data_IF_968634071221
#
_entry.id   IF_968634071221
#
_cell.length_a   1.000
_cell.length_b   1.000
_cell.length_c   1.000
_cell.angle_alpha   90.00
_cell.angle_beta   90.00
_cell.angle_gamma   90.00
#
_symmetry.space_group_name_H-M   'P 1'
#
loop_
_entity.id
_entity.type
_entity.pdbx_description
1 polymer ?
#
# COMPACT_ATOMS: atom_id res chain seq x y z
N UNK A 1 38.78 42.33 -52.44
CA UNK A 1 39.41 41.53 -51.39
C UNK A 1 37.82 41.16 -50.56
N UNK A 2 37.38 39.96 -50.84
CA UNK A 2 36.11 39.90 -50.32
C UNK A 2 36.53 38.67 -49.13
N UNK A 3 36.14 39.15 -47.56
CA UNK A 3 36.47 37.95 -46.28
C UNK A 3 35.12 37.14 -46.88
N UNK A 4 35.53 36.26 -46.73
CA UNK A 4 34.91 34.80 -46.74
C UNK A 4 34.82 34.44 -45.26
N UNK A 5 33.74 35.02 -44.41
CA UNK A 5 33.53 34.67 -42.85
C UNK A 5 32.73 33.06 -42.96
N UNK A 6 33.24 32.24 -42.38
CA UNK A 6 32.88 30.90 -42.12
C UNK A 6 32.46 31.11 -40.68
N UNK A 7 30.82 30.64 -40.64
CA UNK A 7 30.21 30.42 -39.34
C UNK A 7 29.94 28.67 -38.91
N UNK A 8 30.69 28.89 -38.24
CA UNK A 8 31.46 27.17 -37.37
C UNK A 8 29.18 27.36 -36.60
N UNK A 9 28.37 26.11 -37.34
CA UNK A 9 27.26 25.49 -36.57
C UNK A 9 28.01 24.53 -35.70
N UNK A 10 28.12 24.86 -34.16
CA UNK A 10 27.87 24.28 -33.53
C UNK A 10 26.43 22.98 -33.24
N UNK A 11 26.92 21.69 -33.41
CA UNK A 11 25.50 20.49 -33.37
C UNK A 11 25.36 20.51 -32.03
N UNK A 12 24.57 20.40 -31.43
CA UNK A 12 24.27 20.30 -29.75
C UNK A 12 24.63 18.50 -29.99
N UNK A 13 25.56 18.22 -28.94
CA UNK A 13 26.05 16.94 -28.36
C UNK A 13 24.70 16.18 -27.99
N UNK A 14 23.75 15.81 -28.48
CA UNK A 14 23.14 15.09 -27.70
C UNK A 14 24.04 13.78 -27.00
N UNK A 15 23.83 13.81 -25.56
CA UNK A 15 24.79 12.78 -24.63
C UNK A 15 23.26 11.73 -24.59
N UNK A 16 23.19 10.96 -25.85
CA UNK A 16 22.36 9.80 -24.98
C UNK A 16 22.61 9.53 -23.73
N UNK A 17 21.66 9.61 -22.53
CA UNK A 17 21.81 9.11 -20.96
C UNK A 17 21.56 7.46 -21.33
N UNK A 18 22.49 6.69 -21.46
CA UNK A 18 22.10 5.36 -21.30
C UNK A 18 21.48 5.06 -20.04
N UNK A 19 20.52 4.78 -19.95
CA UNK A 19 20.05 3.71 -19.05
C UNK A 19 20.96 2.89 -18.28
N UNK A 20 21.47 3.50 -16.92
CA UNK A 20 22.13 2.75 -16.09
C UNK A 20 21.76 1.51 -15.49
N UNK A 21 22.06 0.09 -16.04
CA UNK A 21 20.96 -1.23 -15.39
C UNK A 21 21.12 -1.09 -14.04
N UNK A 22 20.02 -1.73 -13.69
CA UNK A 22 19.69 -2.02 -12.31
C UNK A 22 20.99 -2.74 -11.15
N UNK A 23 21.46 -2.40 -10.32
CA UNK A 23 22.10 -3.36 -9.47
C UNK A 23 21.54 -4.53 -9.24
N UNK A 24 22.16 -5.66 -9.08
CA UNK A 24 21.83 -6.76 -7.76
C UNK A 24 21.37 -6.62 -6.33
N UNK A 25 20.80 -6.98 -5.96
CA UNK A 25 20.49 -7.21 -4.92
C UNK A 25 21.06 -8.12 -3.79
N UNK A 26 21.00 -8.09 -2.12
CA UNK A 26 21.08 -9.30 -0.98
C UNK A 26 20.03 -8.88 -0.34
N UNK A 27 19.74 -10.00 0.52
CA UNK A 27 18.89 -10.21 1.29
C UNK A 27 19.87 -10.10 2.76
N UNK A 28 20.28 -9.30 4.09
CA UNK A 28 20.68 -9.45 5.01
C UNK A 28 20.21 -9.86 6.21
N UNK A 29 20.02 -11.22 6.32
CA UNK A 29 19.13 -10.81 8.32
C UNK A 29 19.45 -9.60 9.41
N UNK A 30 17.99 -9.19 9.15
CA UNK A 30 17.65 -8.63 10.93
C UNK A 30 16.90 -9.14 11.97
N UNK A 31 16.84 -9.27 12.95
CA UNK A 31 16.50 -9.08 14.41
C UNK A 31 16.41 -10.58 13.68
N UNK A 32 17.24 -11.50 13.83
CA UNK A 32 17.15 -12.99 13.65
C UNK A 32 16.96 -13.92 15.22
N UNK A 33 16.91 -13.44 16.14
CA UNK A 33 16.17 -14.05 17.93
C UNK A 33 14.68 -13.51 17.62
N UNK A 34 13.72 -13.02 16.83
CA UNK A 34 12.53 -12.27 16.89
C UNK A 34 11.62 -13.83 16.56
N UNK A 35 10.62 -14.29 17.36
CA UNK A 35 9.97 -15.63 16.87
C UNK A 35 8.35 -15.02 16.73
N UNK A 36 8.11 -15.08 15.67
CA UNK A 36 6.67 -15.60 15.16
C UNK A 36 6.96 -15.34 13.26
N UNK A 37 5.51 -16.23 13.12
CA UNK A 37 5.18 -16.15 11.89
C UNK A 37 4.80 -15.28 11.14
N UNK A 38 4.71 -15.04 9.90
CA UNK A 38 3.76 -13.62 9.16
C UNK A 38 3.93 -12.47 9.63
N UNK A 39 4.77 -12.01 9.77
CA UNK A 39 5.40 -10.11 9.67
C UNK A 39 4.64 -9.90 8.64
N UNK A 40 3.42 -8.81 8.30
CA UNK A 40 3.17 -8.33 6.96
C UNK A 40 3.32 -7.20 7.31
N UNK A 41 3.63 -6.38 8.14
CA UNK A 41 4.42 -5.24 8.46
C UNK A 41 5.38 -4.63 9.18
N UNK A 42 6.04 -3.65 9.09
CA UNK A 42 7.21 -3.07 10.09
C UNK A 42 7.46 -2.07 9.88
N UNK A 43 7.48 -0.60 10.61
CA UNK A 43 7.43 0.56 11.14
C UNK A 43 8.56 1.16 11.79
N UNK A 44 9.23 1.80 11.55
CA UNK A 44 10.36 2.61 12.78
C UNK A 44 9.59 3.62 12.88
N UNK A 45 9.42 3.37 14.64
CA UNK A 45 8.21 5.04 15.46
C UNK A 45 9.01 6.58 15.12
N UNK A 46 8.86 7.37 15.04
CA UNK A 46 9.07 8.96 13.93
C UNK A 46 9.13 9.50 15.43
N UNK A 47 10.08 9.10 16.72
CA UNK A 47 9.91 9.87 17.47
C UNK A 47 11.47 10.08 18.03
N UNK A 48 12.38 9.45 17.04
CA UNK A 48 13.68 9.57 17.27
C UNK A 48 14.59 7.87 18.18
N UNK A 49 13.63 7.42 18.83
CA UNK A 49 13.73 6.39 19.61
C UNK A 49 14.75 5.13 19.24
N UNK A 50 14.73 4.79 17.76
CA UNK A 50 15.08 3.79 17.27
C UNK A 50 14.37 2.68 17.09
N UNK A 51 13.23 2.62 17.37
CA UNK A 51 12.64 1.50 17.62
C UNK A 51 11.52 1.22 16.48
N UNK A 52 11.55 -0.10 16.33
CA UNK A 52 10.75 -0.97 15.59
C UNK A 52 9.67 -1.40 15.89
N UNK A 53 8.42 -1.29 14.95
CA UNK A 53 7.45 -2.39 15.32
C UNK A 53 6.87 -3.13 14.80
N UNK A 54 6.77 -4.20 14.86
CA UNK A 54 6.83 -5.72 13.73
C UNK A 54 4.91 -6.16 13.98
N UNK A 55 4.33 -6.11 13.03
CA UNK A 55 2.98 -6.49 12.95
C UNK A 55 2.71 -7.72 12.76
N UNK A 56 2.55 -8.77 13.01
CA UNK A 56 2.30 -10.52 13.22
C UNK A 56 0.74 -10.24 12.74
N UNK A 57 0.24 -11.12 11.34
CA UNK A 57 -0.44 -10.81 11.24
C UNK A 57 -2.11 -11.89 12.06
N UNK A 58 -1.63 -12.71 12.99
CA UNK A 58 -2.45 -12.81 14.19
C UNK A 58 -2.99 -12.12 15.27
N UNK A 59 -2.61 -10.91 14.90
CA UNK A 59 -3.00 -9.90 16.21
C UNK A 59 -2.06 -9.60 17.19
N UNK A 60 -0.50 -10.05 16.95
CA UNK A 60 0.27 -9.16 18.15
C UNK A 60 0.90 -7.94 17.09
N UNK A 61 2.04 -6.77 17.65
CA UNK A 61 2.66 -6.08 17.30
C UNK A 61 4.24 -6.27 18.69
N UNK A 62 5.21 -6.52 18.21
CA UNK A 62 6.21 -6.50 18.99
C UNK A 62 6.91 -5.32 19.01
N UNK A 63 7.62 -4.75 19.53
CA UNK A 63 8.68 -3.63 19.34
C UNK A 63 10.12 -4.40 19.46
N UNK A 64 11.06 -3.69 19.00
CA UNK A 64 12.10 -4.27 19.18
C UNK A 64 13.49 -2.92 18.62
N UNK A 65 14.62 -3.06 19.37
CA UNK A 65 15.73 -1.97 19.11
C UNK A 65 16.32 -2.33 17.81
N UNK A 66 16.23 -1.09 16.54
CA UNK A 66 17.24 -0.89 15.52
C UNK A 66 18.61 -1.16 15.86
N UNK A 67 18.74 -2.03 15.07
CA UNK A 67 20.34 -2.67 15.05
C UNK A 67 20.64 -3.87 15.99
N UNK A 68 19.80 -4.23 17.26
CA UNK A 68 19.60 -5.23 17.94
C UNK A 68 19.40 -6.72 17.03
N UNK A 69 19.79 -7.58 17.69
CA UNK A 69 19.60 -9.12 17.27
C UNK A 69 18.09 -9.84 17.37
N UNK A 70 17.13 -8.62 18.08
CA UNK A 70 15.67 -9.27 18.45
C UNK A 70 15.34 -10.03 19.55
N UNK A 71 16.65 -10.26 20.12
CA UNK A 71 16.24 -10.84 21.61
C UNK A 71 16.18 -9.82 22.35
N UNK A 72 15.83 -8.63 22.66
CA UNK A 72 14.94 -7.53 23.15
C UNK A 72 13.64 -7.44 22.98
N UNK A 73 13.07 -7.61 22.31
CA UNK A 73 11.61 -7.55 21.48
C UNK A 73 10.71 -7.66 22.95
N UNK A 74 10.06 -7.16 22.95
CA UNK A 74 8.80 -6.90 23.74
C UNK A 74 7.30 -6.79 23.44
N UNK A 75 6.35 -7.18 23.64
CA UNK A 75 4.75 -7.28 23.07
C UNK A 75 4.32 -5.99 23.88
N UNK A 76 4.14 -4.93 22.35
CA UNK A 76 3.83 -3.60 22.37
C UNK A 76 2.19 -3.76 22.43
N UNK A 77 1.65 -4.87 21.43
CA UNK A 77 0.29 -4.80 21.64
C UNK A 77 -0.27 -6.42 21.01
N UNK A 78 -1.46 -6.86 22.07
CA UNK A 78 -1.72 -7.31 21.59
C UNK A 78 -3.27 -8.03 21.59
N UNK A 79 -4.09 -8.68 20.17
CA UNK A 79 -5.64 -8.41 19.97
C UNK A 79 -5.85 -9.83 19.08
N UNK A 80 -5.07 -10.83 19.79
CA UNK A 80 -5.39 -12.00 19.05
C UNK A 80 -6.72 -12.34 19.65
N UNK A 81 -7.26 -12.07 20.45
CA UNK A 81 -8.70 -12.61 21.37
C UNK A 81 -10.04 -11.67 20.49
N UNK A 82 -9.42 -11.24 19.60
CA UNK A 82 -10.48 -10.85 19.03
C UNK A 82 -10.71 -11.31 17.44
N UNK A 83 -9.41 -12.51 17.20
CA UNK A 83 -9.51 -12.89 16.11
C UNK A 83 -9.67 -12.41 15.05
N UNK A 84 -8.62 -11.73 14.47
CA UNK A 84 -8.53 -10.97 13.86
C UNK A 84 -7.84 -11.59 12.49
N UNK A 85 -7.68 -12.52 12.40
CA UNK A 85 -7.32 -13.89 11.79
C UNK A 85 -7.95 -14.51 11.73
N UNK A 86 -8.46 -15.46 9.79
CA UNK A 86 -9.28 -16.21 9.68
C UNK A 86 -8.61 -17.38 8.12
N UNK A 87 -8.09 -16.31 7.81
CA UNK A 87 -7.86 -16.97 6.65
C UNK A 87 -6.53 -15.82 5.79
N UNK A 88 -6.03 -16.37 4.02
CA UNK A 88 -4.93 -15.96 4.02
C UNK A 88 -4.23 -14.41 4.19
N UNK A 89 -5.69 -13.53 3.89
CA UNK A 89 -5.45 -11.86 4.09
C UNK A 89 -6.52 -11.23 5.16
N UNK A 90 -6.94 -11.99 6.08
CA UNK A 90 -7.80 -11.51 6.84
C UNK A 90 -6.25 -11.31 8.20
N UNK A 91 -6.35 -10.41 9.14
CA UNK A 91 -5.44 -10.15 10.26
C UNK A 91 -5.53 -8.71 10.90
N UNK A 92 -4.60 -8.53 11.71
CA UNK A 92 -3.97 -7.37 12.10
C UNK A 92 -2.95 -7.13 10.72
N UNK A 93 -2.77 -6.18 10.03
CA UNK A 93 -2.30 -6.12 9.10
C UNK A 93 -1.47 -4.77 8.42
N UNK A 94 -1.37 -3.92 9.28
CA UNK A 94 -0.81 -2.18 9.38
C UNK A 94 -0.87 -1.59 11.10
N UNK A 95 0.75 -0.78 11.08
CA UNK A 95 0.47 -0.10 12.28
C UNK A 95 0.78 1.71 11.60
N UNK A 96 0.01 2.23 11.97
CA UNK A 96 0.50 3.87 11.14
C UNK A 96 0.74 4.94 12.19
N UNK A 97 1.67 5.46 12.88
CA UNK A 97 1.84 6.40 13.96
C UNK A 97 1.61 7.77 12.87
N UNK A 98 0.83 8.25 13.84
CA UNK A 98 0.70 9.80 13.94
C UNK A 98 2.13 10.83 13.53
N UNK A 99 1.59 11.70 12.64
CA UNK A 99 2.52 12.86 12.22
C UNK A 99 3.44 13.29 13.54
N UNK A 100 2.66 13.97 14.63
CA UNK A 100 2.95 14.23 15.66
C UNK A 100 3.50 13.00 17.04
N UNK A 101 3.81 11.53 16.78
CA UNK A 101 3.52 10.29 17.86
C UNK A 101 4.65 11.10 18.88
N UNK A 102 5.45 11.72 18.07
CA UNK A 102 6.45 11.72 19.14
C UNK A 102 5.82 12.53 20.37
N UNK A 103 4.67 13.23 20.43
CA UNK A 103 4.41 14.37 21.23
C UNK A 103 2.79 13.91 21.83
N UNK A 104 1.93 12.99 21.46
CA UNK A 104 1.03 13.05 21.55
C UNK A 104 0.62 10.97 21.58
N UNK A 105 1.68 10.51 21.70
CA UNK A 105 1.44 9.03 21.39
C UNK A 105 0.67 8.39 20.78
N UNK A 106 0.21 8.54 19.50
CA UNK A 106 -1.05 8.41 18.74
C UNK A 106 -0.83 7.18 17.89
N UNK A 107 -1.20 6.50 17.55
CA UNK A 107 -1.08 5.48 16.21
C UNK A 107 -2.42 4.89 16.08
N UNK A 108 -2.58 4.29 14.37
CA UNK A 108 -3.84 3.40 14.05
C UNK A 108 -3.31 1.97 14.03
N UNK A 109 -4.37 1.16 13.77
CA UNK A 109 -4.11 -0.01 13.11
C UNK A 109 -5.50 -0.34 12.69
N UNK A 110 -5.08 -1.02 11.06
CA UNK A 110 -5.91 -1.68 10.77
C UNK A 110 -5.85 -3.30 11.13
N UNK A 111 -7.66 -3.97 11.36
CA UNK A 111 -7.46 -5.24 11.62
C UNK A 111 -9.05 -5.42 11.05
N UNK A 112 -9.01 -7.03 10.85
CA UNK A 112 -9.94 -7.71 10.32
C UNK A 112 -10.83 -8.62 11.86
N UNK A 113 -12.17 -8.61 11.79
CA UNK A 113 -12.46 -9.46 13.07
C UNK A 113 -14.10 -10.34 12.41
N UNK A 114 -14.63 -11.02 13.11
CA UNK A 114 -15.78 -11.54 12.66
C UNK A 114 -16.66 -10.16 13.01
N UNK A 115 -17.63 -10.27 12.26
CA UNK A 115 -18.71 -9.50 12.58
C UNK A 115 -19.96 -10.14 13.11
N UNK A 116 -19.80 -9.63 14.85
CA UNK A 116 -21.08 -9.51 15.36
C UNK A 116 -22.95 -9.26 14.74
N UNK A 117 -23.45 -10.33 14.80
CA UNK A 117 -24.68 -9.53 14.46
C UNK A 117 -25.49 -8.66 14.78
N UNK A 118 -25.96 -7.70 14.27
CA UNK A 118 -26.88 -6.34 14.62
C UNK A 118 -25.61 -5.65 15.14
N UNK A 119 -24.19 -5.26 14.90
CA UNK A 119 -23.42 -4.21 15.00
C UNK A 119 -23.20 -3.47 13.65
N UNK A 120 -23.85 -3.79 12.66
CA UNK A 120 -23.53 -3.28 10.93
C UNK A 120 -24.89 -2.61 10.51
N UNK A 121 -24.87 -1.50 10.04
CA UNK A 121 -25.89 -0.87 9.53
C UNK A 121 -25.60 -1.40 8.30
N UNK A 122 -26.80 -1.57 7.76
CA UNK A 122 -26.83 -2.58 6.21
C UNK A 122 -26.85 -1.16 4.66
N UNK A 123 -25.96 -1.97 4.06
CA UNK A 123 -25.79 -1.17 2.53
C UNK A 123 -27.43 -0.83 2.13
N UNK A 124 -27.15 0.28 1.82
CA UNK A 124 -28.68 0.92 0.84
C UNK A 124 -29.12 0.30 -0.23
N UNK A 125 -28.19 -0.24 -0.92
CA UNK A 125 -27.76 -0.86 -2.39
C UNK A 125 -28.35 -2.27 -2.81
N UNK A 126 -29.31 -2.60 -2.28
CA UNK A 126 -29.55 -4.30 -2.17
C UNK A 126 -28.80 -5.11 -1.85
N UNK A 127 -27.85 -4.86 -1.45
CA UNK A 127 -26.53 -5.93 -1.16
C UNK A 127 -26.99 -6.97 -0.06
N UNK A 128 -26.12 -8.10 -0.10
CA UNK A 128 -26.64 -8.91 1.20
C UNK A 128 -26.56 -8.13 2.46
N UNK A 129 -27.28 -8.47 3.65
CA UNK A 129 -27.46 -7.56 4.63
C UNK A 129 -27.16 -8.11 6.27
N UNK A 130 -26.16 -9.12 5.78
CA UNK A 130 -25.21 -10.06 6.10
C UNK A 130 -23.88 -10.22 5.95
N UNK A 131 -22.73 -9.64 6.76
CA UNK A 131 -21.01 -10.02 6.10
C UNK A 131 -20.74 -10.60 6.78
N UNK A 132 -19.75 -11.74 6.90
CA UNK A 132 -19.58 -12.53 8.19
C UNK A 132 -17.87 -11.72 8.51
N UNK A 133 -17.44 -10.79 8.25
CA UNK A 133 -16.18 -9.99 8.37
C UNK A 133 -16.98 -9.10 8.37
N UNK A 134 -15.35 -7.88 9.24
CA UNK A 134 -15.57 -6.43 9.24
C UNK A 134 -14.05 -6.21 8.93
N UNK A 135 -13.85 -5.13 8.72
CA UNK A 135 -12.58 -4.07 8.32
C UNK A 135 -12.34 -3.20 9.28
N UNK A 136 -11.21 -2.67 10.51
CA UNK A 136 -11.78 -2.22 11.67
C UNK A 136 -10.23 -0.91 11.50
N UNK A 137 -10.61 0.29 11.59
CA UNK A 137 -9.58 0.71 11.83
C UNK A 137 -9.54 1.84 13.50
N UNK A 138 -8.90 1.41 13.74
CA UNK A 138 -8.48 2.40 15.24
C UNK A 138 -7.64 3.11 15.68
N UNK A 139 -7.79 4.21 16.22
CA UNK A 139 -6.86 5.16 17.00
C UNK A 139 -6.65 4.60 18.56
N UNK A 140 -5.54 4.51 18.56
CA UNK A 140 -4.76 3.90 20.24
C UNK A 140 -3.63 5.35 20.39
N UNK A 141 -3.50 5.34 21.86
CA UNK A 141 -2.50 5.61 22.33
C UNK A 141 -0.95 4.66 23.46
N UNK A 142 0.34 4.93 22.90
CA UNK A 142 1.22 3.96 23.88
C UNK A 142 0.70 4.66 25.29
N UNK A 143 1.10 3.97 26.02
CA UNK A 143 0.63 3.53 27.52
C UNK A 143 2.02 4.71 28.41
N UNK A 144 1.15 5.47 29.16
CA UNK A 144 1.91 6.92 29.98
C UNK A 144 2.98 6.39 31.00
N UNK A 145 2.76 5.16 30.99
CA UNK A 145 3.67 4.20 32.20
C UNK A 145 4.96 3.36 31.45
N UNK A 146 4.56 2.85 30.40
CA UNK A 146 5.58 1.85 29.29
C UNK A 146 5.43 2.50 27.70
N UNK A 147 6.55 2.83 27.49
CA UNK A 147 6.70 3.30 25.85
C UNK A 147 6.62 2.16 25.01
N UNK A 148 7.03 0.98 25.85
CA UNK A 148 6.89 -0.02 24.95
C UNK A 148 5.50 -1.01 24.99
N UNK A 149 4.68 -0.39 25.01
CA UNK A 149 3.05 -1.07 25.62
C UNK A 149 2.41 -0.02 24.98
N UNK A 150 1.27 -0.70 24.26
CA UNK A 150 -0.28 0.35 23.41
C UNK A 150 -0.87 0.13 25.32
N UNK A 151 -1.56 1.37 24.90
CA UNK A 151 -2.67 1.47 26.21
C UNK A 151 -4.19 0.87 25.29
N UNK A 152 -4.58 -0.02 25.98
CA UNK A 152 -5.80 -1.00 25.38
C UNK A 152 -7.29 0.08 25.20
N UNK A 153 -7.23 0.54 26.65
CA UNK A 153 -8.26 1.50 26.98
C UNK A 153 -8.37 2.62 26.41
N UNK A 154 -7.44 3.29 25.88
CA UNK A 154 -7.92 4.23 24.63
C UNK A 154 -8.33 4.24 23.23
N UNK A 155 -8.32 2.89 23.34
CA UNK A 155 -8.64 2.47 21.70
C UNK A 155 -10.05 3.60 21.27
N UNK A 156 -10.16 4.14 20.33
CA UNK A 156 -11.31 4.42 19.67
C UNK A 156 -11.43 3.94 18.29
N UNK A 157 -12.33 3.32 17.45
CA UNK A 157 -12.81 2.85 16.62
C UNK A 157 -13.08 3.95 15.24
N UNK A 158 -12.38 4.44 14.49
CA UNK A 158 -12.46 5.33 13.45
C UNK A 158 -13.60 5.02 12.19
N UNK A 159 -13.19 3.70 11.66
CA UNK A 159 -13.59 3.35 10.76
C UNK A 159 -14.21 1.78 10.76
N UNK A 160 -15.35 1.38 10.36
CA UNK A 160 -15.70 -0.10 9.80
C UNK A 160 -15.94 -0.34 8.72
N UNK A 161 -15.55 -1.21 8.30
CA UNK A 161 -16.40 -1.52 6.44
C UNK A 161 -16.71 -2.64 6.71
N UNK A 162 -17.90 -3.49 6.22
CA UNK A 162 -18.56 -4.68 6.14
C UNK A 162 -17.37 -4.78 4.99
N UNK A 163 -17.11 -6.85 5.18
CA UNK A 163 -16.19 -7.65 4.10
C UNK A 163 -17.37 -8.55 3.85
N UNK A 164 -17.40 -8.77 2.27
CA UNK A 164 -18.53 -10.08 2.23
C UNK A 164 -17.65 -11.28 2.13
N UNK A 165 -16.54 -11.26 1.68
CA UNK A 165 -15.69 -12.56 1.83
C UNK A 165 -14.22 -12.23 2.55
N UNK A 166 -13.35 -13.69 3.10
CA UNK A 166 -12.26 -13.40 3.63
C UNK A 166 -11.34 -12.86 2.84
N UNK A 167 -11.41 -12.83 1.45
CA UNK A 167 -9.81 -11.98 0.59
C UNK A 167 -10.25 -10.92 0.41
N UNK A 168 -9.26 -10.29 -0.38
CA UNK A 168 -9.18 -8.87 -0.82
C UNK A 168 -9.44 -7.48 0.08
N UNK A 169 -8.22 -7.98 1.27
CA UNK A 169 -8.53 -7.01 2.30
C UNK A 169 -7.56 -5.85 2.03
N UNK A 170 -6.96 -5.35 1.11
CA UNK A 170 -5.92 -4.49 1.04
C UNK A 170 -4.98 -4.20 2.56
N UNK A 171 -5.53 -3.38 3.55
CA UNK A 171 -5.45 -3.22 4.87
C UNK A 171 -3.89 -2.03 5.28
N UNK A 172 -3.67 -1.80 4.61
CA UNK A 172 -2.29 -0.96 4.93
C UNK A 172 -2.83 0.44 5.20
N UNK A 173 -2.36 1.06 6.22
CA UNK A 173 -2.49 2.24 6.98
C UNK A 173 -1.14 2.84 6.57
N UNK A 174 -1.33 4.25 5.78
CA UNK A 174 0.49 5.37 6.30
C UNK A 174 -0.12 6.64 5.78
N UNK A 175 0.01 7.54 7.03
CA UNK A 175 0.06 8.98 6.79
C UNK A 175 1.05 9.27 5.36
N UNK A 176 0.67 10.00 4.83
CA UNK A 176 0.60 10.68 3.22
C UNK A 176 1.33 12.24 3.57
N UNK A 177 2.24 12.58 2.64
CA UNK A 177 3.16 13.59 3.07
C UNK A 177 2.15 14.84 3.03
N UNK A 178 1.28 14.68 2.85
CA UNK A 178 -0.09 16.24 3.12
C UNK A 178 -0.57 15.77 4.50
N UNK A 179 0.08 14.40 5.41
CA UNK A 179 -0.27 14.58 6.95
C UNK A 179 -1.65 14.12 7.27
N UNK A 180 -2.35 13.70 5.98
CA UNK A 180 -3.63 12.92 6.52
C UNK A 180 -3.61 11.31 6.31
N UNK A 181 -4.54 10.33 6.67
CA UNK A 181 -4.29 9.38 7.07
C UNK A 181 -5.07 8.28 5.93
N UNK A 182 -3.99 7.44 4.50
CA UNK A 182 -4.66 6.68 3.76
C UNK A 182 -5.02 4.83 4.48
N UNK A 183 -5.65 4.62 3.72
CA UNK A 183 -6.32 3.11 3.32
C UNK A 183 -6.47 2.72 2.72
N UNK A 184 -5.86 1.64 1.83
CA UNK A 184 -6.13 0.69 0.78
C UNK A 184 -7.29 -0.60 1.37
N UNK A 185 -8.33 -0.38 0.48
CA UNK A 185 -9.54 -1.29 0.54
C UNK A 185 -9.52 -1.90 -0.47
N UNK A 186 -9.80 -3.57 -0.73
CA UNK A 186 -9.64 -4.61 -1.74
C UNK A 186 -11.01 -4.36 -2.12
N UNK A 187 -11.72 -4.73 -3.21
CA UNK A 187 -12.99 -4.89 -3.38
C UNK A 187 -13.98 -5.67 -2.66
N UNK A 188 -13.30 -6.68 -1.63
CA UNK A 188 -14.26 -7.38 -0.29
C UNK A 188 -14.32 -8.41 -0.81
N UNK A 189 -13.47 -9.11 -2.20
CA UNK A 189 -13.33 -10.73 -2.27
C UNK A 189 -13.91 -11.51 -3.43
N UNK A 190 -13.62 -12.69 -3.48
CA UNK A 190 -14.21 -13.48 -4.22
C UNK A 190 -13.63 -13.02 -5.81
N UNK A 191 -13.91 -13.90 -7.15
CA UNK A 191 -13.83 -13.84 -8.53
C UNK A 191 -14.49 -12.70 -8.60
N UNK A 192 -14.08 -12.06 -10.13
CA UNK A 192 -14.41 -11.30 -10.88
C UNK A 192 -15.66 -10.15 -9.98
N UNK A 193 -15.45 -9.82 -9.09
CA UNK A 193 -16.13 -8.10 -8.17
C UNK A 193 -17.40 -8.25 -8.27
N UNK A 194 -18.06 -9.24 -7.70
CA UNK A 194 -19.67 -9.73 -7.73
C UNK A 194 -20.77 -8.65 -7.69
N UNK A 195 -20.10 -7.72 -6.88
CA UNK A 195 -20.98 -6.28 -6.38
C UNK A 195 -20.54 -5.32 -6.94
N UNK A 196 -19.39 -5.41 -8.38
CA UNK A 196 -19.44 -4.01 -8.74
C UNK A 196 -18.71 -3.66 -7.68
N UNK A 197 -18.05 -3.72 -7.23
CA UNK A 197 -17.29 -2.84 -6.09
C UNK A 197 -16.49 -1.65 -6.57
N UNK A 198 -15.58 -2.25 -8.01
CA UNK A 198 -14.60 -1.60 -8.20
C UNK A 198 -14.96 0.20 -8.81
N UNK A 199 -16.12 -0.19 -9.54
CA UNK A 199 -16.35 1.28 -10.15
C UNK A 199 -17.63 1.72 -9.80
N UNK A 200 -18.12 1.41 -7.83
CA UNK A 200 -19.23 1.93 -7.19
C UNK A 200 -18.91 3.24 -6.30
N UNK A 201 -18.89 4.24 -6.52
CA UNK A 201 -18.34 5.19 -5.70
C UNK A 201 -19.11 5.46 -4.36
N UNK A 202 -20.09 4.99 -4.39
CA UNK A 202 -20.86 4.86 -2.55
C UNK A 202 -20.27 4.14 -2.06
N UNK A 203 -19.29 2.99 -2.13
CA UNK A 203 -19.02 2.65 -1.60
C UNK A 203 -17.67 2.51 -1.20
N UNK A 204 -17.03 2.06 0.14
CA UNK A 204 -15.47 2.24 0.58
C UNK A 204 -14.65 1.07 -0.10
N UNK A 205 -15.29 -0.08 -0.21
CA UNK A 205 -14.54 -1.17 -0.99
C UNK A 205 -13.89 -0.49 -2.35
N UNK A 206 -12.66 -1.40 -2.88
CA UNK A 206 -12.36 -1.00 -3.80
C UNK A 206 -11.42 0.61 -3.95
N UNK A 207 -10.98 0.72 -3.03
CA UNK A 207 -10.84 2.23 -3.48
C UNK A 207 -9.60 2.56 -2.25
N UNK A 208 -8.58 3.67 -2.37
CA UNK A 208 -7.83 4.19 -1.89
C UNK A 208 -8.55 5.70 -1.28
N UNK A 209 -8.41 5.55 0.42
CA UNK A 209 -9.77 6.31 1.15
C UNK A 209 -8.64 7.64 1.78
N UNK A 210 -9.01 8.41 1.77
CA UNK A 210 -8.00 9.07 2.80
C UNK A 210 -8.62 10.31 3.66
N UNK A 211 -8.19 10.42 4.76
CA UNK A 211 -9.05 11.01 5.98
C UNK A 211 -7.99 11.41 7.12
N UNK A 212 -9.02 12.72 7.42
CA UNK A 212 -8.23 13.51 8.41
C UNK A 212 -8.51 13.33 10.25
N UNK A 213 -6.88 12.47 10.36
CA UNK A 213 -7.56 12.17 12.08
C UNK A 213 -7.67 13.18 13.30
N UNK A 214 -7.45 14.55 12.52
CA UNK A 214 -6.97 15.86 13.35
C UNK A 214 -8.65 16.74 13.46
N UNK A 215 -9.27 15.98 12.42
CA UNK A 215 -10.79 16.85 12.80
C UNK A 215 -11.77 15.86 12.61
N UNK A 216 -12.74 16.16 12.49
CA UNK A 216 -14.24 15.74 12.88
C UNK A 216 -15.30 16.00 11.74
N UNK A 217 -15.81 15.42 10.81
CA UNK A 217 -16.72 16.38 9.80
C UNK A 217 -18.40 15.55 10.02
N UNK A 218 -19.26 16.67 9.67
CA UNK A 218 -20.87 16.29 9.32
C UNK A 218 -20.89 15.88 8.32
N UNK A 219 -21.47 14.37 8.22
CA UNK A 219 -21.99 14.37 6.83
C UNK A 219 -23.29 14.18 6.90
N UNK A 220 -24.45 14.49 5.71
CA UNK A 220 -25.56 14.07 5.39
C UNK A 220 -25.65 12.66 4.92
N UNK A 221 -26.18 11.43 5.95
CA UNK A 221 -26.48 10.47 5.48
C UNK A 221 -28.44 10.44 5.31
N UNK A 222 -28.65 10.36 3.94
CA UNK A 222 -29.99 10.06 3.84
C UNK A 222 -30.41 11.83 4.51
N UNK A 223 -31.97 11.63 4.93
CA UNK A 223 -32.58 12.61 6.10
C UNK A 223 -31.89 13.01 7.31
N UNK A 224 -30.32 12.00 7.63
CA UNK A 224 -29.76 12.40 9.25
C UNK A 224 -28.35 13.22 8.48
N UNK A 225 -28.00 14.04 9.58
CA UNK A 225 -26.81 14.19 10.05
C UNK A 225 -26.27 13.45 10.59
N UNK A 226 -25.05 12.99 10.52
CA UNK A 226 -24.18 12.54 10.91
C UNK A 226 -22.73 12.73 11.29
N UNK A 227 -21.71 12.64 12.58
CA UNK A 227 -20.60 13.50 12.75
C UNK A 227 -19.74 12.25 12.87
N UNK A 228 -18.96 11.92 11.64
CA UNK A 228 -18.10 11.32 11.31
C UNK A 228 -16.66 11.52 12.49
N UNK A 229 -15.86 10.44 12.75
CA UNK A 229 -14.80 10.48 14.00
C UNK A 229 -13.46 10.60 13.48
N UNK A 230 -14.00 11.13 11.85
CA UNK A 230 -12.77 11.56 11.28
C UNK A 230 -13.09 12.98 10.32
N UNK A 231 -12.16 13.71 10.01
CA UNK A 231 -12.43 14.83 8.78
C UNK A 231 -12.22 14.53 7.63
N UNK A 232 -13.47 14.83 6.45
CA UNK A 232 -13.17 15.10 5.31
C UNK A 232 -11.80 16.17 4.59
N UNK A 233 -10.90 15.74 3.86
CA UNK A 233 -9.95 16.54 3.24
C UNK A 233 -11.00 17.03 2.30
N UNK A 234 -10.67 18.49 2.16
CA UNK A 234 -11.30 19.52 1.29
C UNK A 234 -11.42 19.49 -0.10
N UNK A 235 -10.51 18.99 -0.76
CA UNK A 235 -9.75 18.26 -1.68
C UNK A 235 -9.76 16.77 -2.00
N UNK A 236 -10.66 16.00 -1.25
CA UNK A 236 -11.07 14.96 -1.89
C UNK A 236 -12.35 15.02 -3.15
N UNK A 237 -12.14 13.69 -3.85
CA UNK A 237 -13.10 13.85 -5.49
C UNK A 237 -14.20 14.00 -5.30
N UNK A 238 -14.38 13.27 -4.20
CA UNK A 238 -16.63 13.67 -3.38
C UNK A 238 -16.63 14.37 -2.22
N UNK A 239 -15.20 15.12 -1.75
CA UNK A 239 -15.91 16.09 -0.37
C UNK A 239 -16.79 17.07 -0.40
N UNK A 240 -17.51 17.53 -1.62
CA UNK A 240 -18.78 18.23 -1.85
C UNK A 240 -20.13 17.31 -2.09
N UNK A 241 -19.65 16.02 -2.10
CA UNK A 241 -21.19 15.58 -2.49
C UNK A 241 -22.02 15.33 -1.02
N UNK A 242 -23.32 15.94 -1.69
CA UNK A 242 -24.24 16.78 -0.65
C UNK A 242 -24.78 15.80 0.36
N UNK A 243 -24.91 13.96 -0.57
CA UNK A 243 -25.47 13.47 0.72
C UNK A 243 -25.20 11.90 0.10
N UNK A 244 -23.80 10.73 1.52
CA UNK A 244 -23.32 10.11 1.01
C UNK A 244 -23.75 9.02 1.08
N UNK A 245 -25.66 8.68 1.49
CA UNK A 245 -26.51 7.77 1.53
C UNK A 245 -27.08 7.47 -0.12
N UNK A 246 -26.43 8.70 -1.09
CA UNK A 246 -27.28 8.25 -2.51
C UNK A 246 -26.12 9.00 -3.99
N UNK A 247 -25.18 9.31 -3.07
CA UNK A 247 -24.00 9.62 -3.79
C UNK A 247 -22.63 8.69 -3.61
N UNK A 248 -21.28 9.79 -4.21
CA UNK A 248 -20.18 9.04 -3.58
C UNK A 248 -20.19 9.43 -1.91
N UNK A 249 -19.05 8.53 -1.82
CA UNK A 249 -17.96 8.61 -0.18
C UNK A 249 -17.40 9.73 -0.18
N UNK A 250 -16.94 10.23 0.51
CA UNK A 250 -15.94 11.88 0.94
C UNK A 250 -14.72 10.86 1.02
N UNK A 251 -14.79 10.05 1.60
CA UNK A 251 -13.74 9.41 2.32
C UNK A 251 -12.84 8.82 1.27
N UNK A 252 -13.40 9.02 -0.27
CA UNK A 252 -12.48 8.41 -1.43
C UNK A 252 -11.57 9.26 -2.20
N UNK A 253 -9.93 8.73 -2.20
CA UNK A 253 -9.09 9.74 -2.51
C UNK A 253 -9.07 9.02 -4.42
N UNK A 254 -9.19 7.51 -4.53
CA UNK A 254 -8.96 6.83 -5.91
C UNK A 254 -9.69 5.79 -6.04
N UNK A 255 -10.19 5.34 -6.57
CA UNK A 255 -10.76 3.99 -6.98
C UNK A 255 -11.12 3.46 -8.05
N UNK A 256 -11.58 2.24 -8.10
CA UNK A 256 -11.09 0.82 -9.56
C UNK A 256 -9.99 0.08 -9.42
N UNK A 257 -9.41 -0.22 -7.84
CA UNK A 257 -8.73 -0.87 -7.70
C UNK A 257 -9.01 -2.60 -7.36
N UNK A 258 -8.13 -3.38 -7.36
CA UNK A 258 -9.02 -4.52 -6.94
C UNK A 258 -8.17 -5.14 -5.37
N UNK A 259 -7.09 -5.27 -4.95
CA UNK A 259 -6.72 -5.33 -4.18
C UNK A 259 -5.34 -4.92 -3.62
N UNK A 260 -5.43 -3.65 -3.31
CA UNK A 260 -4.13 -2.65 -3.14
C UNK A 260 -3.63 -3.18 -1.80
N UNK A 261 -2.74 -3.74 -2.04
CA UNK A 261 -2.04 -4.75 -1.27
C UNK A 261 -0.83 -3.77 -0.31
N UNK A 262 0.17 -3.23 -0.65
CA UNK A 262 1.04 -2.06 -0.36
C UNK A 262 1.05 -1.29 -1.21
N UNK A 263 1.57 -0.07 -0.72
CA UNK A 263 2.06 0.83 -1.05
C UNK A 263 2.99 2.32 -0.64
N UNK A 264 3.01 3.17 -0.86
CA UNK A 264 4.44 3.80 -0.09
C UNK A 264 4.43 5.24 -1.13
N UNK A 265 4.79 6.50 -0.62
CA UNK A 265 4.97 7.86 -0.89
C UNK A 265 6.14 7.58 -1.41
N UNK A 266 6.80 8.17 -2.70
CA UNK A 266 8.18 8.46 -3.02
C UNK A 266 8.88 10.25 -2.24
N UNK A 267 9.40 9.51 -0.95
CA UNK A 267 9.55 11.07 -0.42
C UNK A 267 10.27 11.65 -0.84
N UNK A 268 10.57 11.77 -2.23
CA UNK A 268 10.98 13.32 -2.93
C UNK A 268 10.15 13.98 -3.59
N UNK A 269 9.26 12.77 -4.04
CA UNK A 269 8.27 13.26 -5.29
C UNK A 269 7.03 13.45 -4.28
N UNK A 270 6.59 12.66 -4.02
CA UNK A 270 5.10 12.80 -3.37
C UNK A 270 4.31 11.82 -3.79
N UNK A 271 5.00 10.70 -4.97
CA UNK A 271 4.09 10.36 -5.79
C UNK A 271 3.69 8.83 -5.21
N UNK A 272 2.35 8.61 -4.88
CA UNK A 272 1.63 7.35 -4.50
C UNK A 272 1.93 6.26 -5.30
N UNK A 273 3.05 5.16 -4.92
CA UNK A 273 2.70 3.90 -5.27
C UNK A 273 2.04 3.02 -4.93
N UNK A 274 1.46 1.92 -5.27
CA UNK A 274 0.39 1.07 -5.24
C UNK A 274 0.63 -0.15 -6.34
N UNK A 275 0.53 -1.26 -5.21
CA UNK A 275 0.74 -2.43 -5.78
C UNK A 275 -0.23 -3.00 -5.51
N UNK A 276 -1.59 -3.48 -6.56
CA UNK A 276 -2.97 -3.98 -6.41
C UNK A 276 -2.87 -5.50 -7.41
N UNK A 277 -3.43 -6.30 -5.99
CA UNK A 277 -3.09 -7.68 -6.65
C UNK A 277 -3.98 -7.72 -7.86
N UNK A 278 -3.76 -8.29 -8.93
CA UNK A 278 -4.48 -8.64 -10.21
C UNK A 278 -5.31 -9.85 -9.85
N UNK A 279 -6.27 -10.41 -10.89
CA UNK A 279 -6.87 -11.83 -10.59
C UNK A 279 -6.69 -13.22 -11.32
N UNK A 280 -6.27 -12.79 -12.61
CA UNK A 280 -6.03 -14.39 -12.93
C UNK A 280 -5.18 -14.55 -14.46
N UNK A 281 -4.75 -13.05 -14.70
CA UNK A 281 -4.19 -12.85 -15.85
C UNK A 281 -3.01 -11.77 -15.34
N UNK A 282 -2.94 -10.32 -15.11
CA UNK A 282 -2.20 -9.47 -14.52
C UNK A 282 -1.99 -8.28 -13.11
N UNK A 283 -0.67 -8.65 -12.98
CA UNK A 283 -0.38 -7.92 -11.91
C UNK A 283 -0.10 -6.45 -12.09
N UNK A 284 -0.16 -5.68 -11.61
CA UNK A 284 0.34 -4.34 -11.55
C UNK A 284 0.31 -3.50 -10.68
N UNK A 285 1.14 -2.45 -10.99
CA UNK A 285 1.90 -1.29 -9.95
C UNK A 285 1.39 -0.19 -10.70
N UNK A 286 0.50 0.76 -9.10
CA UNK A 286 0.02 1.96 -10.10
C UNK A 286 0.57 2.97 -9.57
N UNK A 287 0.81 4.00 -10.35
CA UNK A 287 1.09 5.99 -9.65
C UNK A 287 -0.87 6.34 -9.29
N UNK A 288 -1.00 6.34 -8.49
CA UNK A 288 -1.51 6.99 -7.69
C UNK A 288 -1.95 8.19 -7.39
N UNK A 289 -3.07 8.67 -8.19
CA UNK A 289 -3.51 10.32 -7.93
C UNK A 289 -5.10 10.53 -7.27
N UNK A 290 -5.12 11.55 -7.12
CA UNK A 290 -6.53 11.94 -6.54
C UNK A 290 -7.48 11.97 -7.51
N UNK A 291 -8.64 11.45 -7.15
CA UNK A 291 -10.24 11.16 -8.33
C UNK A 291 -9.43 10.27 -9.26
N UNK A 292 -8.21 9.34 -9.24
CA UNK A 292 -7.80 8.46 -10.48
C UNK A 292 -9.02 7.24 -10.22
N UNK A 293 -8.97 6.71 -11.60
CA UNK A 293 -10.29 5.84 -11.75
C UNK A 293 -8.75 4.61 -12.44
N UNK A 294 -9.06 3.59 -11.58
CA UNK A 294 -7.71 2.85 -12.31
C UNK A 294 -8.55 1.47 -13.22
N UNK A 295 -9.32 1.16 -12.95
CA UNK A 295 -10.39 0.58 -14.04
C UNK A 295 -11.12 -0.89 -13.75
N UNK A 296 -10.23 -1.24 -12.64
CA UNK A 296 -11.38 -2.54 -12.01
C UNK A 296 -12.55 -2.50 -11.85
N UNK A 297 -13.39 -3.35 -12.17
CA UNK A 297 -13.53 -4.40 -13.23
C UNK A 297 -13.81 -4.44 -14.54
N UNK A 298 -13.87 -3.44 -14.60
CA UNK A 298 -13.56 -3.33 -16.64
C UNK A 298 -12.48 -3.33 -16.84
N UNK A 299 -10.98 -3.01 -16.21
CA UNK A 299 -10.07 -3.89 -17.07
C UNK A 299 -9.37 -4.89 -15.92
N UNK A 300 -7.93 -5.56 -15.91
CA UNK A 300 -7.24 -6.34 -15.13
C UNK A 300 -5.79 -5.80 -15.76
N UNK A 301 -4.79 -4.87 -15.17
CA UNK A 301 -4.11 -4.15 -15.63
C UNK A 301 -4.19 -3.27 -16.78
N UNK A 302 -3.71 -3.16 -17.90
CA UNK A 302 -4.26 -2.48 -18.91
C UNK A 302 -5.43 -3.01 -19.85
N UNK A 303 -5.64 -4.62 -19.66
CA UNK A 303 -6.66 -5.23 -20.86
C UNK A 303 -7.90 -5.11 -20.26
N UNK A 304 -8.60 -5.48 -21.34
CA UNK A 304 -10.20 -5.48 -20.97
C UNK A 304 -10.68 -6.55 -20.29
N UNK A 305 -11.45 -6.45 -19.07
CA UNK A 305 -11.95 -7.45 -18.79
C UNK A 305 -13.84 -7.85 -18.20
N UNK A 306 -14.46 -6.42 -18.36
CA UNK A 306 -15.63 -6.43 -17.91
C UNK A 306 -15.88 -5.16 -19.13
N UNK A 307 -17.57 -5.19 -19.61
CA UNK A 307 -17.92 -4.24 -19.98
C UNK A 307 -18.31 -3.13 -18.85
N UNK A 308 -17.51 -1.85 -19.56
CA UNK A 308 -18.03 -0.65 -18.48
C UNK A 308 -18.63 0.74 -19.18
N UNK A 309 -18.53 1.91 -18.40
CA UNK A 309 -19.61 3.02 -19.46
C UNK A 309 -18.10 2.96 -20.55
N UNK A 310 -19.29 3.80 -21.33
CA UNK A 310 -18.89 4.07 -22.42
C UNK A 310 -18.29 5.65 -22.63
N UNK A 311 -16.56 5.48 -22.74
CA UNK A 311 -16.03 6.93 -22.25
C UNK A 311 -15.45 7.05 -21.34
N UNK A 312 -15.07 6.05 -20.31
CA UNK A 312 -14.76 5.93 -18.99
C UNK A 312 -12.95 6.31 -19.29
N UNK A 313 -12.83 7.49 -18.59
CA UNK A 313 -11.49 7.74 -18.27
C UNK A 313 -10.39 6.73 -17.15
N UNK A 314 -10.44 5.77 -17.81
CA UNK A 314 -9.64 4.78 -17.33
C UNK A 314 -7.92 5.03 -16.76
N UNK A 315 -7.51 4.64 -15.88
CA UNK A 315 -5.85 5.29 -16.03
C UNK A 315 -5.28 3.74 -16.22
N UNK A 316 -4.23 3.52 -16.98
CA UNK A 316 -3.62 2.16 -17.07
C UNK A 316 -2.25 2.29 -15.77
N UNK A 317 -1.62 0.87 -15.85
CA UNK A 317 -0.57 0.65 -14.59
C UNK A 317 0.51 1.38 -15.49
N UNK A 318 1.60 1.64 -14.55
CA UNK A 318 2.68 2.04 -14.46
C UNK A 318 3.53 0.72 -15.17
N UNK A 319 3.44 -0.31 -14.99
CA UNK A 319 3.59 -1.51 -14.93
C UNK A 319 2.83 -2.64 -14.32
N UNK A 320 2.87 -3.59 -15.51
CA UNK A 320 2.10 -4.72 -14.89
C UNK A 320 2.77 -5.91 -15.63
N UNK A 321 2.42 -7.46 -14.85
CA UNK A 321 3.26 -8.54 -15.47
C UNK A 321 2.23 -9.73 -15.80
N UNK A 322 1.83 -10.81 -16.49
CA UNK A 322 1.20 -11.55 -16.63
C UNK A 322 1.49 -13.19 -15.51
N UNK A 323 0.37 -13.88 -15.42
CA UNK A 323 0.31 -14.69 -14.50
C UNK A 323 0.80 -16.16 -15.80
N UNK A 324 0.85 -15.49 -16.89
CA UNK A 324 0.89 -17.10 -18.40
C UNK A 324 1.72 -15.76 -19.01
N UNK A 325 2.71 -17.51 -19.37
CA UNK A 325 3.82 -17.20 -20.50
C UNK A 325 3.56 -16.84 -21.69
N UNK A 326 2.29 -17.22 -22.02
CA UNK A 326 1.97 -17.17 -23.69
C UNK A 326 1.02 -15.86 -23.57
N UNK A 327 0.73 -14.89 -22.61
CA UNK A 327 0.53 -13.37 -22.94
C UNK A 327 1.83 -12.31 -22.59
N UNK A 328 2.78 -12.92 -22.38
CA UNK A 328 3.89 -12.46 -21.97
C UNK A 328 4.16 -10.68 -23.10
N UNK A 329 3.84 -11.81 -24.44
CA UNK A 329 4.00 -10.58 -25.52
C UNK A 329 2.72 -9.68 -25.64
N UNK A 330 1.82 -9.59 -25.09
CA UNK A 330 0.79 -8.61 -24.87
C UNK A 330 1.10 -7.78 -23.82
N UNK A 331 1.74 -7.93 -22.50
CA UNK A 331 1.81 -7.11 -21.60
C UNK A 331 3.08 -5.87 -21.96
N UNK A 332 2.76 -4.49 -21.66
CA UNK A 332 3.63 -3.43 -21.25
C UNK A 332 5.47 -4.12 -21.30
N UNK A 333 5.34 -4.80 -21.08
CA UNK A 333 6.55 -5.22 -20.19
C UNK A 333 6.84 -6.69 -21.02
N UNK A 334 7.59 -7.24 -22.00
CA UNK A 334 7.02 -8.23 -22.67
C UNK A 334 8.57 -9.62 -21.90
N UNK A 335 9.57 -8.67 -22.09
CA UNK A 335 11.01 -9.30 -21.14
C UNK A 335 10.23 -9.81 -19.69
N UNK A 336 9.59 -9.03 -18.83
CA UNK A 336 9.69 -9.49 -17.82
C UNK A 336 9.10 -10.70 -17.21
N UNK A 337 9.57 -11.01 -16.35
CA UNK A 337 9.16 -12.34 -16.11
C UNK A 337 7.47 -12.40 -15.39
N UNK A 338 7.27 -13.69 -15.29
CA UNK A 338 5.65 -14.23 -15.27
C UNK A 338 5.63 -13.55 -13.38
N UNK A 339 4.71 -13.72 -13.42
CA UNK A 339 4.09 -13.78 -11.23
C UNK A 339 2.93 -14.00 -10.59
N UNK A 340 2.35 -13.82 -9.93
CA UNK A 340 1.23 -14.26 -9.63
C UNK A 340 0.60 -13.73 -8.39
N UNK A 341 1.49 -12.51 -7.98
CA UNK A 341 0.71 -12.08 -6.53
C UNK A 341 1.49 -10.68 -6.15
N UNK A 342 1.32 -9.69 -6.45
CA UNK A 342 2.51 -8.36 -6.55
C UNK A 342 2.20 -7.62 -4.94
N UNK A 343 3.16 -7.50 -4.62
CA UNK A 343 3.60 -7.20 -3.17
C UNK A 343 2.93 -5.24 -2.70
N UNK A 344 3.68 -4.99 -4.13
CA UNK A 344 4.08 -3.70 -4.12
C UNK A 344 5.54 -3.06 -3.15
N UNK A 345 5.93 -2.26 -2.77
CA UNK A 345 6.99 -1.76 -2.92
C UNK A 345 7.43 -0.10 -2.42
N UNK A 346 8.69 0.17 -2.32
CA UNK A 346 9.04 1.69 -2.19
C UNK A 346 10.24 1.49 -3.18
N UNK A 347 10.50 3.63 -3.54
CA UNK A 347 10.93 3.87 -3.90
C UNK A 347 12.43 4.13 -3.44
N UNK A 348 13.39 3.66 -3.76
CA UNK A 348 14.91 3.43 -3.28
C UNK A 348 15.29 4.97 -2.58
N UNK A 349 15.46 5.38 -1.29
CA UNK A 349 15.45 7.10 -1.09
C UNK A 349 16.95 7.21 0.23
N UNK A 350 17.05 5.79 0.38
CA UNK A 350 18.23 5.55 1.55
C UNK A 350 19.74 6.05 0.91
N UNK A 351 20.32 6.20 1.77
CA UNK A 351 22.16 6.76 1.54
C UNK A 351 23.13 5.53 1.30
N UNK A 352 22.91 4.44 1.83
CA UNK A 352 23.74 2.83 2.33
C UNK A 352 24.22 2.90 0.47
N UNK A 353 23.17 2.61 0.12
CA UNK A 353 23.31 1.99 -1.34
C UNK A 353 23.16 3.11 -2.43
N UNK A 354 23.83 3.66 -2.51
CA UNK A 354 24.15 4.92 -3.92
C UNK A 354 23.17 4.66 -5.29
N UNK A 355 23.32 3.20 -5.61
CA UNK A 355 22.98 1.79 -6.86
C UNK A 355 21.93 2.60 -6.88
N UNK A 356 20.85 2.15 -6.01
CA UNK A 356 19.41 1.95 -5.75
C UNK A 356 18.90 3.13 -5.99
N UNK A 357 18.75 4.76 -5.82
CA UNK A 357 18.69 5.91 -5.87
C UNK A 357 17.54 5.72 -7.04
N UNK A 358 16.27 5.94 -6.66
CA UNK A 358 15.34 6.26 -7.50
C UNK A 358 14.60 5.02 -8.34
N UNK A 359 15.04 3.97 -7.52
CA UNK A 359 14.79 2.61 -8.44
C UNK A 359 13.10 1.85 -7.07
N UNK A 360 11.86 2.14 -7.68
CA UNK A 360 11.19 1.50 -7.12
C UNK A 360 11.35 -0.22 -7.05
N UNK A 361 11.60 -0.26 -5.74
CA UNK A 361 11.87 -2.04 -5.64
C UNK A 361 10.28 -2.69 -5.04
N UNK A 362 9.95 -3.84 -5.85
CA UNK A 362 8.84 -4.33 -4.92
C UNK A 362 8.99 -6.21 -5.90
N UNK A 363 8.19 -6.46 -5.11
CA UNK A 363 8.04 -8.54 -5.28
C UNK A 363 6.70 -8.91 -5.42
N UNK A 364 6.99 -10.40 -6.07
CA UNK A 364 5.64 -11.23 -5.84
C UNK A 364 5.98 -12.72 -4.97
N UNK A 365 4.88 -12.60 -4.31
CA UNK A 365 4.84 -13.29 -3.00
C UNK A 365 4.78 -14.34 -3.42
N UNK A 366 4.58 -15.35 -4.48
CA UNK A 366 4.67 -17.04 -4.80
C UNK A 366 5.76 -17.09 -5.14
N UNK A 367 6.09 -15.79 -5.68
CA UNK A 367 7.92 -16.69 -7.07
C UNK A 367 8.75 -16.31 -5.62
N UNK A 368 9.13 -15.10 -4.97
CA UNK A 368 9.89 -14.34 -4.12
C UNK A 368 10.97 -13.69 -5.28
N UNK A 369 10.42 -13.17 -6.70
CA UNK A 369 11.62 -12.75 -7.20
C UNK A 369 10.97 -11.04 -6.72
N UNK A 370 11.94 -10.06 -6.86
CA UNK A 370 12.51 -8.98 -6.31
C UNK A 370 12.76 -8.19 -7.45
N UNK A 371 11.94 -7.59 -7.86
CA UNK A 371 12.27 -6.48 -9.47
C UNK A 371 12.52 -5.02 -8.66
N UNK A 372 12.86 -4.22 -9.85
CA UNK A 372 12.82 -2.66 -9.84
C UNK A 372 12.76 -2.19 -11.13
N UNK A 373 12.10 -0.85 -10.73
CA UNK A 373 12.32 -0.20 -12.24
C UNK A 373 12.88 1.15 -11.51
N UNK A 374 13.32 2.18 -12.75
CA UNK A 374 13.08 3.22 -12.60
C UNK A 374 12.36 3.99 -13.33
N UNK A 375 11.80 5.35 -12.81
CA UNK A 375 10.56 5.79 -13.62
C UNK A 375 10.94 7.86 -14.04
N UNK A 376 10.96 7.96 -15.19
CA UNK A 376 10.79 9.36 -15.65
C UNK A 376 9.33 10.16 -15.18
N UNK A 377 9.56 10.84 -13.90
CA UNK A 377 7.86 11.46 -13.89
C UNK A 377 7.74 12.80 -14.78
N UNK A 378 8.67 13.32 -15.50
CA UNK A 378 8.73 14.09 -16.89
C UNK A 378 8.16 13.62 -17.92
N UNK A 379 8.46 12.49 -18.24
CA UNK A 379 8.88 11.51 -19.16
C UNK A 379 7.29 10.62 -19.25
N UNK A 380 7.21 10.53 -18.25
CA UNK A 380 5.71 9.56 -17.58
C UNK A 380 5.99 8.24 -17.98
N UNK A 381 7.11 7.91 -18.15
CA UNK A 381 7.54 6.60 -18.49
C UNK A 381 8.74 5.33 -17.59
N UNK A 382 8.88 4.40 -17.56
CA UNK A 382 9.99 3.78 -16.75
C UNK A 382 10.87 3.77 -17.84
N UNK A 383 12.03 3.90 -17.12
CA UNK A 383 13.27 4.28 -18.07
C UNK A 383 14.28 2.91 -17.96
N UNK A 384 14.41 1.89 -16.90
CA UNK A 384 15.23 0.76 -16.85
C UNK A 384 14.30 -0.20 -15.96
N UNK A 385 14.11 -1.44 -16.12
CA UNK A 385 13.34 -2.43 -15.52
C UNK A 385 14.45 -3.66 -15.69
N UNK A 386 14.04 -4.71 -14.65
CA UNK A 386 14.43 -6.02 -14.61
C UNK A 386 14.47 -6.45 -13.25
N UNK A 387 15.07 -7.80 -13.02
CA UNK A 387 15.33 -8.53 -11.85
C UNK A 387 16.39 -8.10 -11.05
N UNK A 388 16.58 -7.64 -9.46
CA UNK A 388 16.92 -7.63 -8.81
C UNK A 388 17.56 -8.62 -7.73
N UNK A 389 16.63 -9.45 -7.61
CA UNK A 389 16.74 -10.95 -6.87
C UNK A 389 16.48 -11.49 -7.38
N UNK A 390 16.57 -12.83 -7.06
CA UNK A 390 15.43 -14.21 -7.54
C UNK A 390 15.82 -15.05 -6.06
N UNK A 391 14.90 -15.31 -5.41
CA UNK A 391 15.10 -16.48 -4.04
C UNK A 391 13.63 -17.04 -3.88
N UNK A 392 13.41 -18.52 -3.27
CA UNK A 392 12.08 -18.77 -3.16
C UNK A 392 11.65 -18.64 -2.11
N UNK A 393 11.47 -17.59 -1.57
CA UNK A 393 10.56 -16.58 -0.28
C UNK A 393 9.05 -16.29 -0.14
N UNK A 394 8.27 -16.32 0.44
CA UNK A 394 6.86 -15.76 0.28
C UNK A 394 7.15 -14.41 0.86
N UNK A 395 6.95 -13.56 -0.27
CA UNK A 395 7.18 -12.29 0.38
C UNK A 395 6.14 -11.46 1.21
N UNK A 396 6.18 -10.99 2.49
CA UNK A 396 4.83 -10.81 2.88
C UNK A 396 4.39 -9.16 2.71
N UNK A 397 5.44 -8.51 3.09
CA UNK A 397 5.65 -6.49 2.86
C UNK A 397 7.00 -6.39 2.38
N UNK A 398 6.81 -5.07 2.28
CA UNK A 398 8.65 -4.28 2.64
C UNK A 398 8.14 -3.64 3.57
N UNK A 399 9.08 -2.43 4.16
CA UNK A 399 9.20 -1.83 5.14
C UNK A 399 10.17 -0.66 4.65
N UNK A 400 9.91 0.68 5.01
CA UNK A 400 11.42 1.41 4.73
C UNK A 400 11.20 2.05 6.28
N UNK A 401 13.00 2.19 6.89
CA UNK A 401 13.25 3.12 7.76
C UNK A 401 13.52 4.47 7.26
N UNK A 402 12.98 5.49 8.81
CA UNK A 402 13.35 6.41 8.33
C UNK A 402 14.16 7.43 7.86
N UNK A 403 15.74 6.45 7.58
CA UNK A 403 16.55 6.91 6.42
C UNK A 403 16.78 6.64 5.15
N UNK A 404 15.48 6.06 4.88
CA UNK A 404 15.25 5.45 3.54
C UNK A 404 15.48 4.52 2.85
N UNK A 405 15.91 3.73 3.99
CA UNK A 405 16.62 1.82 3.82
C UNK A 405 15.20 0.98 3.84
N UNK A 406 15.33 0.14 2.96
CA UNK A 406 14.23 -1.27 2.32
C UNK A 406 14.59 -1.97 3.10
N UNK A 407 13.42 -2.86 3.76
CA UNK A 407 13.46 -4.06 4.38
C UNK A 407 12.14 -4.83 3.49
N UNK A 408 12.92 -6.40 3.50
CA UNK A 408 12.21 -7.47 2.99
C UNK A 408 11.24 -8.47 4.26
N UNK A 409 10.17 -8.47 4.10
CA UNK A 409 9.57 -9.54 5.30
C UNK A 409 8.91 -10.43 4.61
N UNK A 410 9.24 -11.84 5.07
CA UNK A 410 8.80 -13.30 4.90
C UNK A 410 7.51 -13.86 5.23
N UNK A 411 6.99 -14.47 4.91
CA UNK A 411 6.26 -15.48 5.72
C UNK A 411 6.75 -16.32 6.63
N UNK A 412 7.64 -16.98 6.55
CA UNK A 412 8.48 -17.44 7.54
C UNK A 412 8.91 -17.45 8.78
N UNK A 413 8.75 -15.84 8.47
CA UNK A 413 9.07 -15.12 9.62
C UNK A 413 10.58 -14.14 9.68
N UNK A 414 10.98 -14.46 8.22
CA UNK A 414 12.33 -13.92 8.08
C UNK A 414 12.00 -12.09 7.90
N UNK A 415 12.86 -11.64 8.49
CA UNK A 415 13.15 -9.71 8.16
C UNK A 415 14.39 -9.28 7.79
N UNK A 416 14.81 -8.55 6.44
CA UNK A 416 15.65 -8.29 5.92
C UNK A 416 15.79 -6.98 4.96
N UNK A 417 17.26 -6.66 5.91
CA UNK A 417 17.57 -5.30 4.67
C UNK A 417 17.97 -6.01 3.71
N UNK A 418 17.55 -4.97 2.47
CA UNK A 418 17.76 -5.01 1.28
C UNK A 418 19.83 -4.15 1.04
N UNK A 419 20.12 -5.10 0.37
CA UNK A 419 21.54 -4.16 0.57
C UNK A 419 21.95 -4.62 -1.42
N UNK A 420 22.93 -3.76 -1.49
CA UNK A 420 23.32 -3.78 -2.86
C UNK A 420 25.21 -4.95 -2.62
N UNK A 421 25.39 -5.67 -3.03
CA UNK A 421 26.92 -6.56 -2.90
C UNK A 421 28.15 -5.27 -3.44
N UNK A 422 28.50 -5.34 -2.18
CA UNK A 422 30.30 -4.76 -3.40
C UNK A 422 30.92 -5.59 -4.16
N UNK A 423 31.38 -4.72 -4.82
CA UNK A 423 32.42 -5.06 -6.20
C UNK A 423 33.38 -5.57 -5.23
N UNK A 424 33.93 -7.01 -5.78
CA UNK A 424 34.82 -7.50 -4.95
C UNK A 424 35.98 -7.30 -6.23
#
# INVERSE_FOLDING_TARGET
MNKLALFLVGLPWWTAVVAQPLPPIELKPVFPALKGERPVWMSEAPDGSGRFFVVYQEGRIVVVKGGSNGSDAKEFLNIVDRHPYFENEDGLLSIAFHPGFKTNGLFYIYYTQPNTPGQMKQFQDGRPTSFPYRSVVSALKVSAADPDKADLSSERILLTVPQPFWNHKGGELAFGPDGYLYLGLGDGGAADDPFGNGQNTAVLLAKMLRLDVNTRSKVRVGWREEELPYGIPADNPFAKEPNIAYGARKEIYAYGLRNPWRYSWDSQTGALWVGDVGQDLWEEVDLVTNGGDYGWSIREGAHHFKPGPAGAQLIDPVMEYTHRTNLQSEGMFPDHSIGLCVIGGYVYRGKEYPALEGVYVYADYNLGTIWGFRYDYDAHKVTAEGTLLQQPKNITSFAEDLNGEIYVLTQDGGIYHVTVPQKS
#
